data_IF_459888215807
#
_entry.id   IF_459888215807
#
_cell.length_a   1.000
_cell.length_b   1.000
_cell.length_c   1.000
_cell.angle_alpha   90.00
_cell.angle_beta   90.00
_cell.angle_gamma   90.00
#
_symmetry.space_group_name_H-M   'P 1'
#
loop_
_entity.id
_entity.type
_entity.pdbx_description
1 polymer ?
#
# COMPACT_ATOMS: atom_id res chain seq x y z
N UNK A 1 -9.63 18.66 2.29
CA UNK A 1 -8.73 17.85 2.75
C UNK A 1 -8.55 16.48 1.73
N UNK A 2 -7.49 15.70 1.52
CA UNK A 2 -7.53 14.71 0.60
C UNK A 2 -6.99 14.07 1.16
N UNK A 3 -7.37 12.35 1.51
CA UNK A 3 -7.17 11.21 2.05
C UNK A 3 -6.63 10.28 0.81
N UNK A 4 -5.83 9.28 1.20
CA UNK A 4 -5.15 8.46 0.58
C UNK A 4 -5.41 6.97 0.48
N UNK A 5 -5.49 5.91 0.35
CA UNK A 5 -5.51 4.81 0.17
C UNK A 5 -4.83 4.04 -0.84
N UNK A 6 -3.30 3.52 0.19
CA UNK A 6 -2.20 2.78 -0.59
C UNK A 6 -2.36 1.37 -0.30
N UNK A 7 -2.50 0.55 -1.49
CA UNK A 7 -2.50 -0.70 -1.78
C UNK A 7 -0.99 -1.85 -2.40
N UNK A 8 -1.06 -2.49 -1.63
CA UNK A 8 0.19 -3.50 -2.46
C UNK A 8 -0.24 -4.99 -2.52
N UNK A 9 -0.72 -5.39 -3.14
CA UNK A 9 -0.68 -7.01 -3.93
C UNK A 9 0.28 -7.73 -4.17
N UNK A 10 0.74 -8.61 -2.65
CA UNK A 10 2.18 -9.31 -3.32
C UNK A 10 1.88 -11.15 -3.18
N UNK A 11 2.47 -11.66 -3.00
CA UNK A 11 2.90 -13.17 -3.31
C UNK A 11 3.71 -13.36 -2.74
N UNK A 12 3.45 -14.28 -1.55
CA UNK A 12 4.48 -15.00 -0.36
C UNK A 12 4.45 -13.98 0.91
N UNK A 13 5.30 -14.18 1.96
CA UNK A 13 5.96 -13.30 2.82
C UNK A 13 6.68 -12.92 2.65
N UNK A 14 7.23 -12.66 2.40
CA UNK A 14 8.97 -11.74 2.31
C UNK A 14 8.29 -11.29 1.21
N UNK A 15 7.62 -11.24 0.27
CA UNK A 15 7.16 -10.01 -0.99
C UNK A 15 6.56 -8.83 0.50
N UNK A 16 5.05 -9.54 1.20
CA UNK A 16 4.58 -8.69 2.66
C UNK A 16 5.50 -8.17 3.54
N UNK A 17 6.46 -8.54 3.78
CA UNK A 17 7.58 -7.42 4.45
C UNK A 17 8.59 -6.79 3.63
N UNK A 18 8.77 -7.21 3.18
CA UNK A 18 9.56 -6.17 2.16
C UNK A 18 8.94 -5.15 1.72
N UNK A 19 7.58 -5.43 1.27
CA UNK A 19 7.01 -3.85 0.80
C UNK A 19 6.32 -3.14 1.87
N UNK A 20 5.56 -3.81 2.79
CA UNK A 20 5.32 -3.18 4.22
C UNK A 20 6.17 -2.22 4.86
N UNK A 21 7.49 -2.73 4.76
CA UNK A 21 8.55 -1.86 5.58
C UNK A 21 9.00 -0.75 4.21
N UNK A 22 9.20 -0.90 3.22
CA UNK A 22 9.59 0.34 2.53
C UNK A 22 8.28 1.18 2.41
N UNK A 23 7.12 1.03 2.57
CA UNK A 23 6.09 1.59 2.40
C UNK A 23 6.41 2.83 3.30
N UNK A 24 6.16 2.31 5.29
CA UNK A 24 6.37 2.81 6.11
C UNK A 24 7.60 3.51 6.31
N UNK A 25 8.49 3.25 5.72
CA UNK A 25 10.29 4.20 5.85
C UNK A 25 10.50 5.12 5.15
N UNK A 26 9.67 5.34 3.92
CA UNK A 26 9.31 6.12 2.81
C UNK A 26 8.87 7.12 3.01
N UNK A 27 7.98 7.49 3.39
CA UNK A 27 6.88 7.98 3.56
C UNK A 27 5.84 8.29 4.99
N UNK A 28 5.36 9.18 5.47
CA UNK A 28 4.35 9.67 6.56
C UNK A 28 2.35 9.11 5.93
N UNK A 29 2.75 7.60 6.21
CA UNK A 29 1.76 6.56 6.17
C UNK A 29 1.57 5.70 7.38
N UNK A 30 0.32 5.26 7.42
CA UNK A 30 -0.13 4.39 8.15
C UNK A 30 -0.25 2.93 8.22
N UNK A 31 -0.03 2.16 8.21
CA UNK A 31 -0.05 0.57 7.72
C UNK A 31 -1.90 0.08 8.46
N UNK A 32 -2.57 0.24 7.68
CA UNK A 32 -3.91 -0.34 8.18
C UNK A 32 -3.85 -2.00 8.34
N UNK A 33 -3.59 -2.55 7.48
CA UNK A 33 -3.83 -4.11 7.56
C UNK A 33 -3.18 -4.90 6.06
N UNK A 34 -3.08 -6.06 6.45
CA UNK A 34 -2.43 -7.27 5.27
C UNK A 34 -3.60 -7.96 5.20
N UNK A 35 -4.32 -8.07 4.28
CA UNK A 35 -5.31 -8.87 3.79
C UNK A 35 -4.68 -10.59 3.05
N UNK A 36 -4.93 -11.53 3.65
CA UNK A 36 -4.48 -12.78 3.13
C UNK A 36 -6.16 -12.56 2.16
N UNK A 37 -5.59 -13.20 0.89
CA UNK A 37 -6.45 -13.57 -0.14
C UNK A 37 -6.87 -14.72 -0.60
N UNK A 38 -5.66 -15.69 -0.34
CA UNK A 38 -5.46 -17.07 -1.10
C UNK A 38 -4.67 -17.11 -1.79
N UNK A 39 -4.08 -18.36 -2.11
CA UNK A 39 -2.89 -18.67 -2.96
C UNK A 39 -1.43 -18.35 -2.39
N UNK A 40 -1.23 -17.54 -1.25
CA UNK A 40 -0.33 -16.79 -0.95
C UNK A 40 -0.39 -15.33 -1.15
N UNK A 41 -1.61 -15.41 -1.58
CA UNK A 41 -1.55 -13.73 -2.02
C UNK A 41 -2.00 -12.80 -1.22
N UNK A 42 -1.44 -11.31 -0.65
CA UNK A 42 -1.48 -10.50 0.69
C UNK A 42 -1.69 -9.11 0.06
N UNK A 43 -3.21 -8.79 0.26
CA UNK A 43 -2.79 -6.73 -0.13
C UNK A 43 -2.60 -6.42 1.46
N UNK A 44 -1.71 -5.37 1.31
CA UNK A 44 -1.30 -4.80 2.08
C UNK A 44 -1.64 -2.87 1.74
N UNK A 45 -2.56 -2.76 3.22
CA UNK A 45 -3.06 -1.62 3.09
C UNK A 45 -2.12 -0.43 3.68
N UNK A 46 -2.17 0.78 3.24
CA UNK A 46 -1.63 1.81 4.05
C UNK A 46 -2.30 2.96 3.24
N UNK A 47 -2.34 4.11 4.39
CA UNK A 47 -3.34 5.22 4.47
C UNK A 47 -2.45 6.77 4.53
N UNK A 48 -2.76 7.82 4.07
CA UNK A 48 -1.81 8.93 4.68
C UNK A 48 -2.50 10.28 3.51
N UNK A 49 -1.85 11.26 3.44
CA UNK A 49 -2.06 12.22 2.36
C UNK A 49 -1.32 11.45 1.14
N UNK A 50 -2.34 12.08 0.17
CA UNK A 50 -2.16 11.79 -1.66
C UNK A 50 -0.28 11.47 -1.70
N UNK A 51 0.33 12.34 -1.46
CA UNK A 51 1.38 12.70 -1.62
C UNK A 51 2.66 11.21 -0.86
N UNK A 52 2.07 11.38 0.62
CA UNK A 52 3.09 10.27 1.03
C UNK A 52 2.42 8.99 0.78
N UNK A 53 1.30 8.69 0.07
CA UNK A 53 0.53 7.28 -0.07
C UNK A 53 1.74 7.14 -1.33
N UNK A 54 1.25 8.33 -2.22
CA UNK A 54 2.03 7.80 -3.79
C UNK A 54 3.77 7.47 -3.61
N UNK A 55 4.12 7.92 -2.74
CA UNK A 55 5.68 7.75 -2.12
C UNK A 55 5.76 6.40 -2.00
N UNK A 56 4.56 6.34 -0.87
CA UNK A 56 4.91 5.05 -0.06
C UNK A 56 4.78 3.78 -1.36
N UNK A 57 3.45 3.90 -2.02
CA UNK A 57 3.17 2.82 -2.50
C UNK A 57 4.33 2.37 -3.73
N UNK A 58 4.91 3.59 -4.43
CA UNK A 58 6.30 3.48 -4.68
C UNK A 58 7.43 2.68 -4.86
N UNK A 59 7.69 2.74 -3.07
CA UNK A 59 8.84 2.49 -2.32
C UNK A 59 8.75 0.99 -2.39
N UNK A 60 7.17 0.67 -1.98
CA UNK A 60 6.97 -0.77 -1.54
C UNK A 60 6.78 -1.67 -2.92
N UNK A 61 6.21 -1.02 -3.91
CA UNK A 61 6.60 -1.68 -5.52
C UNK A 61 7.68 -1.80 -5.64
N UNK A 62 8.56 -1.38 -5.71
CA UNK A 62 9.97 -1.46 -5.77
C UNK A 62 10.58 -2.14 -5.03
N UNK A 63 10.57 -2.50 -3.63
CA UNK A 63 10.90 -3.68 -2.50
C UNK A 63 10.17 -4.69 -3.59
N UNK A 64 8.73 -4.99 -3.48
CA UNK A 64 8.38 -5.99 -4.06
C UNK A 64 8.92 -6.89 -5.21
N UNK A 65 9.47 -5.61 -5.93
CA UNK A 65 9.92 -6.26 -7.55
C UNK A 65 11.01 -6.85 -6.86
N UNK A 66 12.28 -6.18 -6.48
CA UNK A 66 13.56 -7.03 -6.07
C UNK A 66 13.33 -8.36 -5.60
N UNK A 67 12.37 -8.76 -5.01
CA UNK A 67 12.09 -10.16 -4.46
C UNK A 67 11.36 -10.92 -5.59
N UNK A 68 11.09 -10.24 -6.59
CA UNK A 68 9.87 -11.21 -7.58
C UNK A 68 8.81 -11.68 -7.25
N UNK A 69 8.06 -10.82 -6.11
CA UNK A 69 6.61 -10.69 -5.24
C UNK A 69 5.55 -9.67 -5.75
N UNK A 70 5.79 -8.68 -6.48
CA UNK A 70 4.87 -8.10 -6.85
C UNK A 70 3.63 -8.70 -7.97
N UNK A 71 2.51 -8.06 -7.61
CA UNK A 71 1.07 -9.04 -8.36
C UNK A 71 0.79 -7.28 -8.80
N UNK A 72 0.96 -6.30 -7.94
CA UNK A 72 -0.04 -5.32 -8.31
C UNK A 72 -0.08 -4.05 -7.54
N UNK A 73 -0.63 -2.76 -7.40
CA UNK A 73 -0.62 -2.07 -6.80
C UNK A 73 -1.41 -0.52 -7.11
N UNK A 74 -2.25 -0.18 -6.08
CA UNK A 74 -3.18 0.62 -6.21
C UNK A 74 -3.14 1.84 -5.62
N UNK A 75 -3.34 3.30 -5.88
CA UNK A 75 -3.51 4.67 -4.99
C UNK A 75 -4.77 5.07 -5.18
N UNK A 76 -5.71 5.09 -4.73
CA UNK A 76 -7.15 5.73 -4.37
C UNK A 76 -7.02 6.85 -3.56
N UNK A 77 -7.25 7.86 -4.05
CA UNK A 77 -7.67 9.16 -3.61
C UNK A 77 -9.04 9.34 -2.94
N UNK A 78 -9.17 9.38 -1.94
CA UNK A 78 -10.74 9.66 -1.64
C UNK A 78 -10.85 11.36 -0.64
N UNK A 79 -11.10 12.38 -1.21
CA UNK A 79 -11.23 13.37 -0.43
C UNK A 79 -12.51 13.35 0.34
N UNK A 80 -12.16 14.20 1.64
CA UNK A 80 -13.15 14.08 2.68
C UNK A 80 -14.39 14.18 2.77
N UNK A 81 -14.50 15.58 1.67
CA UNK A 81 -16.28 15.74 1.83
C UNK A 81 -16.85 15.18 0.77
N UNK A 82 -16.13 13.88 0.08
CA UNK A 82 -16.97 12.62 -0.58
C UNK A 82 -17.25 11.93 0.38
N UNK A 83 -16.40 11.74 1.36
CA UNK A 83 -16.37 10.06 2.58
C UNK A 83 -18.03 11.02 3.07
N UNK A 84 -18.01 12.18 3.35
CA UNK A 84 -19.43 12.97 4.30
C UNK A 84 -20.68 12.46 3.39
N UNK A 85 -20.58 12.60 1.86
CA UNK A 85 -21.52 12.18 1.29
C UNK A 85 -22.09 11.26 1.06
N UNK A 86 -21.07 9.97 1.15
CA UNK A 86 -21.41 8.66 0.44
C UNK A 86 -22.65 7.96 1.78
#
# INVERSE_FOLDING_TARGET
MSEAIGLIETRGYVGLVEASDAMVKAANVTLVKSIPIGGALVTTVVRGDVGSVKAAVEAGKEAAKRVGNLVASHVIARPAEELLKS
#
